data_IF_753454405615
#
_entry.id   IF_753454405615
#
_cell.length_a   1.000
_cell.length_b   1.000
_cell.length_c   1.000
_cell.angle_alpha   90.00
_cell.angle_beta   90.00
_cell.angle_gamma   90.00
#
_symmetry.space_group_name_H-M   'P 1'
#
loop_
_entity.id
_entity.type
_entity.pdbx_description
1 polymer ?
#
# COMPACT_ATOMS: atom_id res chain seq x y z
N UNK A 1 40.86 33.19 13.35
CA UNK A 1 40.04 32.85 11.60
C UNK A 1 39.25 31.16 11.58
N UNK A 2 38.02 31.58 11.57
CA UNK A 2 37.11 30.23 12.06
C UNK A 2 36.98 29.55 10.80
N UNK A 3 36.90 28.42 10.83
CA UNK A 3 36.54 27.35 10.30
C UNK A 3 35.44 26.90 9.32
N UNK A 4 34.95 27.52 8.42
CA UNK A 4 33.87 27.45 8.25
C UNK A 4 33.47 25.96 7.87
N UNK A 5 32.95 25.35 8.86
CA UNK A 5 32.15 23.46 8.29
C UNK A 5 31.00 23.51 7.78
N UNK A 6 30.96 23.70 6.45
CA UNK A 6 30.39 23.29 5.36
C UNK A 6 29.59 22.04 5.47
N UNK A 7 28.12 22.00 6.62
CA UNK A 7 27.87 20.99 7.07
C UNK A 7 26.79 20.09 6.04
N UNK A 8 27.21 19.94 4.81
CA UNK A 8 25.71 19.01 3.76
C UNK A 8 25.77 18.38 4.71
N UNK A 9 23.64 18.75 5.12
CA UNK A 9 23.01 17.40 5.58
C UNK A 9 22.87 16.50 4.70
N UNK A 10 23.95 15.34 4.87
CA UNK A 10 23.53 13.93 4.00
C UNK A 10 22.45 13.71 4.34
N UNK A 11 21.20 13.63 3.37
CA UNK A 11 19.89 12.50 3.37
C UNK A 11 20.17 11.06 4.31
N UNK A 12 19.75 11.12 5.03
CA UNK A 12 19.76 9.96 5.55
C UNK A 12 19.61 8.42 4.34
N UNK A 13 21.01 7.83 4.47
CA UNK A 13 21.16 6.94 3.31
C UNK A 13 20.09 5.45 3.67
N UNK A 14 18.73 5.70 2.86
CA UNK A 14 18.19 4.18 2.76
C UNK A 14 19.07 3.43 2.16
N UNK A 15 19.56 2.16 2.90
CA UNK A 15 20.16 1.09 2.68
C UNK A 15 19.53 0.20 2.08
N UNK A 16 19.32 0.23 0.29
CA UNK A 16 18.31 -1.46 -0.08
C UNK A 16 19.36 -2.26 -0.10
N UNK A 17 18.99 -3.16 -0.40
CA UNK A 17 19.41 -4.51 0.00
C UNK A 17 20.15 -4.70 -1.50
N UNK A 18 18.99 -4.61 -2.61
CA UNK A 18 18.76 -4.34 -3.81
C UNK A 18 17.95 -3.45 -4.32
N UNK A 19 18.67 -2.48 -4.62
CA UNK A 19 17.63 -1.18 -5.21
C UNK A 19 17.15 -1.38 -6.47
N UNK A 20 17.73 -2.46 -7.29
CA UNK A 20 17.50 -2.50 -8.75
C UNK A 20 16.08 -3.36 -8.67
N UNK A 21 16.03 -4.28 -7.66
CA UNK A 21 14.75 -5.08 -7.32
C UNK A 21 13.48 -4.68 -6.71
N UNK A 22 13.72 -3.45 -6.05
CA UNK A 22 13.05 -2.17 -5.36
C UNK A 22 12.31 -1.44 -6.48
N UNK A 23 13.20 -1.04 -7.27
CA UNK A 23 12.67 0.08 -8.76
C UNK A 23 12.01 -0.87 -9.97
N UNK A 24 12.40 -1.97 -9.88
CA UNK A 24 11.86 -2.83 -11.15
C UNK A 24 10.45 -3.37 -10.53
N UNK A 25 10.53 -3.21 -9.32
CA UNK A 25 9.01 -4.14 -8.51
C UNK A 25 7.84 -2.69 -8.38
N UNK A 26 8.44 -1.41 -7.95
CA UNK A 26 8.07 0.08 -8.07
C UNK A 26 7.44 -0.13 -9.63
N UNK A 27 7.95 0.09 -10.52
CA UNK A 27 7.80 -0.25 -12.09
C UNK A 27 6.66 -1.17 -12.55
N UNK A 28 6.88 -2.16 -12.45
CA UNK A 28 6.05 -3.25 -12.28
C UNK A 28 4.28 -3.41 -12.57
N UNK A 29 4.60 -2.50 -10.69
CA UNK A 29 3.56 -2.78 -10.07
C UNK A 29 2.65 -1.13 -10.64
N UNK A 30 3.13 -0.33 -10.93
CA UNK A 30 2.64 1.39 -11.61
C UNK A 30 2.17 0.62 -12.94
N UNK A 31 2.75 0.05 -14.02
CA UNK A 31 2.28 -0.25 -15.19
C UNK A 31 1.35 -1.36 -14.80
N UNK A 32 1.49 -2.81 -14.10
CA UNK A 32 0.38 -3.66 -13.75
C UNK A 32 -0.90 -2.65 -13.57
N UNK A 33 -0.76 -1.74 -12.49
CA UNK A 33 -2.44 -0.81 -12.44
C UNK A 33 -2.37 0.00 -13.77
N UNK A 34 -1.80 0.54 -14.13
CA UNK A 34 -2.54 1.71 -15.58
C UNK A 34 -2.69 0.66 -16.67
N UNK A 35 -2.45 -0.89 -16.67
CA UNK A 35 -2.78 -1.53 -17.38
C UNK A 35 -4.56 -2.00 -17.61
N UNK A 36 -4.72 -1.79 -16.00
CA UNK A 36 -5.84 -1.79 -15.86
C UNK A 36 -6.91 -0.88 -16.59
N UNK A 37 -6.43 -0.04 -16.41
CA UNK A 37 -7.54 1.79 -16.86
C UNK A 37 -8.07 1.35 -18.24
N UNK A 38 -7.46 1.15 -19.27
CA UNK A 38 -7.86 0.67 -20.65
C UNK A 38 -9.38 -0.04 -20.13
N UNK A 39 -9.73 -1.30 -19.61
CA UNK A 39 -11.01 -1.69 -19.62
C UNK A 39 -11.94 -0.59 -18.87
N UNK A 40 -11.83 -0.28 -17.79
CA UNK A 40 -12.23 0.58 -17.11
C UNK A 40 -12.81 1.87 -17.45
N UNK A 41 -12.15 2.56 -18.48
CA UNK A 41 -12.63 3.44 -19.45
C UNK A 41 -13.29 2.74 -20.66
N UNK A 42 -13.15 1.94 -20.48
CA UNK A 42 -13.88 1.31 -21.74
C UNK A 42 -15.08 0.71 -21.71
N UNK A 43 -15.08 0.35 -20.70
CA UNK A 43 -16.86 0.08 -20.05
C UNK A 43 -17.80 1.52 -19.48
N UNK A 44 -17.35 2.87 -20.16
CA UNK A 44 -17.87 4.18 -19.84
C UNK A 44 -19.56 4.03 -21.10
N UNK A 45 -19.57 3.12 -22.00
CA UNK A 45 -20.87 3.66 -22.76
C UNK A 45 -21.94 2.31 -22.36
N UNK A 46 -21.51 1.42 -21.29
CA UNK A 46 -21.89 0.01 -20.72
C UNK A 46 -22.41 0.53 -19.27
N UNK A 47 -22.33 2.19 -18.57
CA UNK A 47 -22.08 2.46 -17.91
C UNK A 47 -21.21 2.35 -16.31
N UNK A 48 -20.05 1.71 -16.51
CA UNK A 48 -18.81 0.92 -15.95
C UNK A 48 -19.53 -0.39 -15.37
N UNK A 49 -20.51 -0.84 -15.89
CA UNK A 49 -20.96 -2.53 -15.50
C UNK A 49 -20.16 -3.40 -16.21
N UNK A 50 -18.91 -4.28 -15.52
CA UNK A 50 -18.22 -5.18 -15.69
C UNK A 50 -18.71 -6.67 -15.60
N UNK A 51 -19.37 -6.62 -14.63
CA UNK A 51 -20.21 -8.06 -14.59
C UNK A 51 -20.61 -8.79 -15.94
N UNK A 52 -20.16 -9.92 -16.36
CA UNK A 52 -20.09 -10.58 -18.13
C UNK A 52 -19.32 -10.31 -18.99
N UNK A 53 -18.13 -9.13 -18.24
CA UNK A 53 -17.13 -8.88 -19.40
C UNK A 53 -15.85 -9.75 -19.41
N UNK A 54 -15.21 -10.66 -20.61
CA UNK A 54 -14.12 -11.18 -20.68
C UNK A 54 -12.94 -10.63 -20.31
N UNK A 55 -12.65 -10.72 -19.12
CA UNK A 55 -10.63 -10.23 -19.08
C UNK A 55 -10.26 -10.48 -20.35
N UNK A 56 -9.61 -9.45 -20.91
CA UNK A 56 -8.91 -9.38 -21.76
C UNK A 56 -7.38 -9.60 -21.49
N UNK A 57 -6.08 -10.62 -22.14
CA UNK A 57 -4.67 -10.95 -22.10
C UNK A 57 -4.33 -9.85 -21.51
N UNK A 58 -4.23 -8.52 -21.67
CA UNK A 58 -3.71 -7.01 -20.94
C UNK A 58 -4.13 -6.78 -19.44
N UNK A 59 -5.29 -7.69 -19.49
CA UNK A 59 -5.49 -7.13 -17.82
C UNK A 59 -4.82 -8.40 -16.93
N UNK A 60 -4.79 -9.99 -17.34
CA UNK A 60 -4.04 -10.92 -17.03
C UNK A 60 -2.78 -10.68 -16.89
N UNK A 61 -2.29 -9.92 -17.71
CA UNK A 61 -0.81 -9.57 -17.71
C UNK A 61 -0.44 -8.29 -16.95
N UNK A 62 -1.30 -7.40 -16.60
CA UNK A 62 -1.43 -6.80 -15.75
C UNK A 62 -1.45 -7.13 -13.97
N UNK A 63 -2.33 -8.05 -14.06
CA UNK A 63 -2.48 -9.00 -13.02
C UNK A 63 -1.34 -9.63 -12.72
N UNK A 64 -0.50 -10.16 -13.30
CA UNK A 64 0.64 -10.62 -12.84
C UNK A 64 1.61 -9.94 -12.76
N UNK A 65 2.10 -8.13 -13.39
CA UNK A 65 2.76 -7.59 -13.33
C UNK A 65 2.91 -7.06 -11.99
N UNK A 66 1.41 -6.64 -11.42
CA UNK A 66 1.23 -5.99 -9.98
C UNK A 66 1.65 -7.75 -8.52
N UNK A 67 1.56 -8.86 -9.03
CA UNK A 67 1.62 -9.85 -8.20
C UNK A 67 3.31 -10.03 -7.57
N UNK A 68 4.31 -9.94 -9.13
CA UNK A 68 5.47 -9.81 -9.17
C UNK A 68 6.34 -8.87 -8.85
N UNK A 69 5.75 -7.19 -9.18
CA UNK A 69 5.86 -6.33 -8.92
C UNK A 69 5.87 -6.14 -7.01
N UNK A 70 5.30 -6.62 -6.57
CA UNK A 70 4.97 -6.58 -4.89
C UNK A 70 5.81 -7.35 -4.52
N UNK A 71 5.98 -8.85 -4.79
CA UNK A 71 6.77 -9.83 -4.53
C UNK A 71 8.72 -9.47 -4.61
N UNK A 72 9.32 -8.46 -5.77
CA UNK A 72 10.09 -7.73 -6.03
C UNK A 72 10.05 -7.07 -4.80
N UNK A 73 9.72 -6.18 -4.96
CA UNK A 73 9.29 -5.03 -4.22
C UNK A 73 9.47 -5.16 -2.41
N UNK A 74 9.37 -6.01 -2.35
CA UNK A 74 9.67 -6.63 -0.46
C UNK A 74 10.23 -7.62 -0.62
N UNK A 75 11.17 -8.03 -1.71
CA UNK A 75 12.20 -9.21 -1.47
C UNK A 75 13.77 -7.64 -1.84
N UNK A 76 13.29 -6.99 -2.09
CA UNK A 76 14.28 -5.41 -2.65
C UNK A 76 14.28 -4.54 -1.36
N UNK A 77 13.31 -4.59 -0.47
CA UNK A 77 13.19 -3.19 0.75
C UNK A 77 13.46 -4.76 2.20
N UNK A 78 13.34 -6.09 2.11
CA UNK A 78 13.71 -6.99 3.06
C UNK A 78 15.35 -6.69 3.18
N UNK A 79 15.61 -5.75 4.35
CA UNK A 79 17.45 -5.31 5.24
C UNK A 79 17.31 -6.53 6.31
N UNK A 80 18.13 -7.41 6.12
CA UNK A 80 18.41 -8.19 7.36
C UNK A 80 18.58 -7.16 8.56
N UNK A 81 17.33 -7.13 9.79
CA UNK A 81 16.66 -6.83 11.18
C UNK A 81 18.51 -6.48 11.71
N UNK A 82 18.89 -7.43 11.54
CA UNK A 82 20.07 -7.91 12.11
C UNK A 82 21.37 -7.02 12.43
N UNK A 83 21.21 -5.66 11.18
CA UNK A 83 22.00 -4.66 11.28
C UNK A 83 21.90 -3.43 11.89
N UNK A 84 20.18 -3.22 11.46
CA UNK A 84 19.84 -1.85 12.27
C UNK A 84 19.38 -2.30 13.78
N UNK A 85 19.88 -3.17 14.21
CA UNK A 85 20.04 -3.43 15.80
C UNK A 85 21.24 -3.82 16.21
N UNK A 86 22.29 -4.31 15.75
CA UNK A 86 23.34 -4.48 16.43
C UNK A 86 23.99 -3.23 16.50
N UNK A 87 23.81 -2.32 16.21
CA UNK A 87 24.83 -0.70 16.26
C UNK A 87 24.14 -0.17 17.66
N UNK A 88 22.87 -0.37 17.79
CA UNK A 88 21.42 0.23 18.59
C UNK A 88 21.85 -0.38 19.77
N UNK A 89 21.88 -1.75 19.67
CA UNK A 89 21.00 -2.48 21.20
C UNK A 89 22.61 -2.18 21.86
N UNK A 90 23.80 -2.41 21.43
CA UNK A 90 24.59 -2.32 22.76
C UNK A 90 24.77 -0.52 23.38
N UNK A 91 23.85 -0.14 23.39
CA UNK A 91 24.12 1.20 24.49
C UNK A 91 22.69 1.72 24.16
N UNK A 92 21.52 0.76 24.58
CA UNK A 92 20.34 1.01 25.16
C UNK A 92 20.17 0.35 26.77
N UNK A 93 21.26 1.69 27.36
CA UNK A 93 20.62 2.43 28.76
C UNK A 93 19.50 2.45 28.89
N UNK A 94 18.69 2.20 29.35
CA UNK A 94 17.12 2.60 29.48
C UNK A 94 17.31 4.24 30.39
N UNK A 95 17.33 5.07 29.38
CA UNK A 95 16.77 5.80 30.05
C UNK A 95 15.47 6.65 29.43
N UNK A 96 14.56 6.83 30.45
CA UNK A 96 13.19 7.09 30.15
C UNK A 96 13.28 7.99 28.88
N UNK A 97 12.22 7.54 27.93
CA UNK A 97 12.02 8.37 26.77
C UNK A 97 11.42 9.12 26.74
N UNK A 98 10.80 9.98 27.88
CA UNK A 98 10.00 11.27 28.34
C UNK A 98 10.28 12.53 28.37
N UNK A 99 11.74 12.04 28.21
CA UNK A 99 12.54 13.64 28.52
C UNK A 99 13.68 14.13 27.02
N UNK A 100 12.84 13.72 26.04
CA UNK A 100 13.88 14.10 24.56
C UNK A 100 12.95 15.03 24.36
N UNK A 101 13.68 16.14 23.95
CA UNK A 101 13.12 17.37 23.65
C UNK A 101 12.73 17.14 21.99
N UNK A 102 11.39 17.83 21.23
CA UNK A 102 10.87 17.33 19.90
C UNK A 102 12.08 17.96 19.00
N UNK A 103 12.27 17.25 18.64
CA UNK A 103 12.86 17.54 16.94
C UNK A 103 12.48 18.08 15.75
N UNK A 104 12.39 18.40 15.38
CA UNK A 104 11.49 18.54 13.54
C UNK A 104 11.11 17.65 12.85
N UNK A 105 12.16 16.53 13.13
CA UNK A 105 12.08 15.19 12.52
C UNK A 105 11.09 14.21 13.08
N UNK A 106 10.84 14.59 14.03
CA UNK A 106 9.61 13.86 14.81
C UNK A 106 8.17 14.22 14.69
N UNK A 107 8.23 15.85 14.20
CA UNK A 107 6.98 16.46 13.71
C UNK A 107 6.44 15.63 12.37
N UNK A 108 8.16 16.03 11.38
CA UNK A 108 8.14 15.38 10.07
C UNK A 108 6.63 13.87 10.22
N UNK A 109 7.92 13.10 11.14
CA UNK A 109 7.18 11.80 11.24
C UNK A 109 5.71 11.29 11.21
N UNK A 110 5.58 12.36 12.50
CA UNK A 110 4.30 12.32 13.27
C UNK A 110 3.08 13.04 11.68
N UNK A 111 3.39 13.77 11.00
CA UNK A 111 2.95 14.30 9.92
C UNK A 111 2.62 13.33 9.15
N UNK A 112 4.02 12.70 8.26
CA UNK A 112 3.81 11.16 7.96
C UNK A 112 2.98 10.27 8.16
N UNK A 113 2.91 10.10 9.55
CA UNK A 113 1.95 8.71 10.12
C UNK A 113 0.41 9.46 10.44
N UNK A 114 0.43 11.01 10.44
CA UNK A 114 -0.98 11.11 10.46
C UNK A 114 -1.63 10.66 9.04
N UNK A 115 -0.81 11.41 7.90
CA UNK A 115 -1.18 11.02 6.20
C UNK A 115 -1.32 9.68 6.22
N UNK A 116 -0.74 8.67 6.61
CA UNK A 116 -0.65 7.47 6.12
C UNK A 116 -2.16 6.78 7.00
N UNK A 117 -2.18 6.98 8.05
CA UNK A 117 -3.23 6.76 8.53
C UNK A 117 -4.73 7.12 8.18
N UNK A 118 -4.82 8.41 7.66
CA UNK A 118 -5.78 8.93 7.10
C UNK A 118 -6.02 8.43 5.94
N UNK A 119 -5.01 8.12 4.66
CA UNK A 119 -5.20 7.28 3.64
C UNK A 119 -5.68 5.29 4.19
N UNK A 120 -5.41 5.28 4.95
CA UNK A 120 -5.66 4.03 5.35
C UNK A 120 -7.00 3.51 5.65
N UNK A 121 -7.69 5.23 6.42
CA UNK A 121 -9.29 5.04 6.91
C UNK A 121 -9.75 5.21 5.84
N UNK A 122 -9.40 5.56 4.42
CA UNK A 122 -10.63 5.73 3.36
C UNK A 122 -10.81 4.35 2.64
N UNK A 123 -9.67 2.97 2.73
CA UNK A 123 -10.25 2.18 2.07
C UNK A 123 -11.03 1.63 2.45
N UNK A 124 -11.57 1.61 4.07
CA UNK A 124 -12.82 0.65 4.28
C UNK A 124 -13.71 2.04 4.12
N UNK A 125 -13.59 2.91 4.65
CA UNK A 125 -14.87 3.53 3.89
C UNK A 125 -15.34 3.88 2.46
N UNK A 126 -14.29 3.78 1.46
CA UNK A 126 -14.96 3.40 0.13
C UNK A 126 -15.49 2.49 -0.35
N UNK A 127 -14.68 1.20 0.42
CA UNK A 127 -15.55 -0.19 0.29
C UNK A 127 -17.30 0.50 0.63
N UNK A 128 -17.12 0.79 1.58
CA UNK A 128 -18.78 0.61 2.27
C UNK A 128 -19.92 1.26 1.12
N UNK A 129 -18.90 2.35 0.39
CA UNK A 129 -20.09 3.32 -0.47
C UNK A 129 -20.15 2.28 -1.50
N UNK A 130 -19.35 1.15 -2.02
CA UNK A 130 -19.73 0.75 -3.11
C UNK A 130 -20.34 -0.31 -3.29
N UNK A 131 -20.17 -1.13 -1.80
CA UNK A 131 -20.71 -2.59 -1.58
C UNK A 131 -22.52 -2.45 -1.74
N UNK A 132 -23.00 -1.50 -1.69
CA UNK A 132 -24.49 -2.13 -2.38
C UNK A 132 -24.56 -1.82 -3.72
N UNK A 133 -23.73 -1.34 -4.85
CA UNK A 133 -23.89 -1.42 -6.46
C UNK A 133 -23.20 -2.70 -6.52
N UNK A 134 -22.16 -3.07 -5.90
CA UNK A 134 -21.54 -3.91 -6.22
C UNK A 134 -22.51 -5.74 -5.71
N UNK A 135 -23.21 -5.49 -4.87
CA UNK A 135 -24.24 -6.17 -4.33
C UNK A 135 -25.15 -6.37 -5.38
N UNK A 136 -25.68 -5.06 -6.00
CA UNK A 136 -26.99 -5.24 -7.13
C UNK A 136 -25.86 -5.91 -8.73
N UNK A 137 -24.58 -5.23 -8.61
CA UNK A 137 -24.15 -5.96 -9.91
C UNK A 137 -23.66 -7.38 -10.44
N UNK A 138 -23.40 -8.02 -9.19
CA UNK A 138 -22.67 -9.40 -8.51
C UNK A 138 -23.80 -10.38 -8.18
N UNK A 139 -24.98 -9.52 -7.87
CA UNK A 139 -26.09 -10.88 -7.24
C UNK A 139 -25.45 -11.21 -5.82
N UNK A 140 -24.93 -10.14 -5.28
CA UNK A 140 -24.43 -10.64 -3.82
C UNK A 140 -25.53 -10.11 -3.09
N UNK A 141 -25.92 -11.25 -2.29
CA UNK A 141 -26.73 -11.24 -0.84
C UNK A 141 -26.06 -9.78 -0.12
N UNK A 142 -27.22 -9.26 0.23
CA UNK A 142 -26.97 -7.80 1.26
C UNK A 142 -28.57 -7.44 1.69
N UNK A 143 -28.66 -6.71 3.08
CA UNK A 143 -29.56 -6.05 3.32
C UNK A 143 -30.58 -5.77 2.17
N UNK A 144 -29.60 -4.91 1.07
CA UNK A 144 -30.85 -4.38 0.05
C UNK A 144 -31.12 -5.39 -1.33
N UNK A 145 -30.48 -6.47 -1.38
CA UNK A 145 -30.60 -7.45 -2.18
C UNK A 145 -30.10 -8.72 -1.76
N UNK A 146 -31.46 -9.32 -0.70
CA UNK A 146 -31.76 -10.21 -0.25
C UNK A 146 -31.90 -11.48 -0.94
N UNK A 147 -31.92 -11.15 -2.65
CA UNK A 147 -32.36 -12.39 -3.39
C UNK A 147 -30.67 -13.09 -3.67
N UNK A 148 -29.49 -12.23 -3.33
CA UNK A 148 -28.29 -12.54 -3.80
C UNK A 148 -27.88 -13.67 -3.17
N UNK A 149 -26.75 -14.79 -3.34
CA UNK A 149 -26.10 -15.95 -3.26
C UNK A 149 -25.38 -16.09 -2.03
N UNK A 150 -24.19 -14.94 -2.40
CA UNK A 150 -23.17 -15.30 -1.78
C UNK A 150 -23.38 -13.51 -0.74
N UNK A 151 -22.86 -13.89 0.47
CA UNK A 151 -22.76 -12.70 1.52
C UNK A 151 -21.86 -11.76 0.78
N UNK A 152 -22.29 -10.28 0.93
CA UNK A 152 -21.40 -9.16 0.15
C UNK A 152 -20.59 -8.57 1.38
N UNK A 153 -20.54 -9.04 3.43
CA UNK A 153 -19.67 -8.99 3.83
C UNK A 153 -18.43 -9.46 3.85
N UNK A 154 -18.57 -10.59 2.86
CA UNK A 154 -16.89 -11.54 2.84
C UNK A 154 -16.31 -10.52 1.81
N UNK A 155 -16.58 -9.27 1.16
CA UNK A 155 -15.70 -8.06 0.78
C UNK A 155 -15.05 -7.42 1.84
N UNK A 156 -15.61 -7.10 2.92
CA UNK A 156 -14.91 -5.98 3.85
C UNK A 156 -14.50 -7.14 4.39
N UNK A 157 -14.14 -8.51 5.06
CA UNK A 157 -13.66 -10.05 5.36
C UNK A 157 -12.28 -9.42 5.01
N UNK A 158 -12.16 -10.17 3.55
CA UNK A 158 -11.06 -10.23 3.11
C UNK A 158 -10.18 -8.69 2.97
N UNK A 159 -10.64 -7.75 2.59
CA UNK A 159 -9.96 -6.66 3.41
C UNK A 159 -9.11 -6.29 4.58
N UNK A 160 -10.60 -6.38 5.55
CA UNK A 160 -9.53 -6.54 6.60
C UNK A 160 -8.37 -8.06 7.07
N UNK A 161 -9.02 -9.07 6.86
CA UNK A 161 -7.76 -9.74 6.80
C UNK A 161 -6.43 -9.88 5.94
N UNK A 162 -6.24 -9.32 4.64
CA UNK A 162 -5.66 -8.72 4.15
C UNK A 162 -4.49 -7.73 5.18
N UNK A 163 -5.21 -6.62 5.86
CA UNK A 163 -4.63 -5.41 6.33
C UNK A 163 -3.66 -5.81 7.93
N UNK A 164 -4.42 -7.66 8.27
CA UNK A 164 -3.86 -8.37 9.27
C UNK A 164 -2.56 -9.19 9.12
N UNK A 165 -2.28 -9.75 7.61
CA UNK A 165 -1.79 -10.92 7.31
C UNK A 165 -0.60 -9.79 7.08
N UNK A 166 -0.70 -8.87 6.26
CA UNK A 166 0.34 -7.92 5.57
C UNK A 166 0.76 -6.74 6.44
#
# INVERSE_FOLDING_TARGET
MAVETNRRASLGGITFNNPVAFWLGMVAVTVGVILHLPMYLGAQDMGYRLAGTDAGAEMFLGMALILLGFASTAYGLFPRLSEVSRGYVSRIRVRALDDAPIKPAHIGLLLVLAAAVTIDVMKPTTLAFVVPGMAAEYGLKSPLNPAGSIPVALLPLAGITGTVIG
#
